data_IF_705829302929
#
_entry.id   IF_705829302929
#
_cell.length_a   1.000
_cell.length_b   1.000
_cell.length_c   1.000
_cell.angle_alpha   90.00
_cell.angle_beta   90.00
_cell.angle_gamma   90.00
#
_symmetry.space_group_name_H-M   'P 1'
#
loop_
_entity.id
_entity.type
_entity.pdbx_description
1 polymer ?
#
# COMPACT_ATOMS: atom_id res chain seq x y z
N UNK A 1 -9.02 23.23 11.94
CA UNK A 1 -8.37 22.54 11.02
C UNK A 1 -7.64 21.67 11.36
N UNK A 2 -7.40 20.51 11.47
CA UNK A 2 -6.79 19.74 11.64
C UNK A 2 -5.79 19.25 10.03
N UNK A 3 -5.05 20.06 9.79
CA UNK A 3 -4.30 20.04 8.31
C UNK A 3 -2.93 18.98 8.44
N UNK A 4 -2.94 17.85 9.12
CA UNK A 4 -2.05 16.74 8.72
C UNK A 4 -2.71 15.70 8.16
N UNK A 5 -1.77 15.20 7.59
CA UNK A 5 -2.09 13.91 6.09
C UNK A 5 -1.46 13.14 7.13
N UNK A 6 -2.47 11.71 7.59
CA UNK A 6 -1.54 10.56 8.47
C UNK A 6 -1.56 9.08 7.05
N UNK A 7 0.13 8.98 6.76
CA UNK A 7 0.45 7.78 6.17
C UNK A 7 0.86 6.58 6.84
N UNK A 8 0.19 5.78 6.90
CA UNK A 8 -0.17 4.40 7.30
C UNK A 8 1.23 3.68 6.60
N UNK A 9 2.15 3.53 6.73
CA UNK A 9 2.76 2.85 6.26
C UNK A 9 3.17 0.94 6.58
N UNK A 10 1.83 0.74 7.22
CA UNK A 10 2.09 -0.91 7.74
C UNK A 10 1.01 -1.19 6.39
N UNK A 11 -0.02 -0.71 6.15
CA UNK A 11 -1.22 -0.72 5.64
C UNK A 11 -1.07 -0.61 4.25
N UNK A 12 -0.04 0.62 3.71
CA UNK A 12 0.51 0.57 2.27
C UNK A 12 1.70 -0.67 2.18
N UNK A 13 2.76 -1.28 2.83
CA UNK A 13 3.56 -2.27 2.36
C UNK A 13 2.46 -3.70 2.59
N UNK A 14 1.32 -3.61 3.38
CA UNK A 14 0.51 -4.48 2.97
C UNK A 14 -0.99 -4.96 2.00
N UNK A 15 -0.36 -3.91 1.25
CA UNK A 15 -1.40 -3.99 0.02
C UNK A 15 -0.26 -4.85 -1.12
N UNK A 16 -1.06 -5.93 -1.54
CA UNK A 16 -0.35 -6.87 -2.38
C UNK A 16 0.00 -6.38 -3.85
N UNK A 17 -0.69 -5.42 -4.01
CA UNK A 17 -0.40 -4.39 -5.36
C UNK A 17 0.88 -3.96 -5.83
N UNK A 18 1.55 -3.32 -4.38
CA UNK A 18 2.63 -2.10 -3.90
C UNK A 18 3.86 -3.61 -3.93
N UNK A 19 3.60 -4.41 -2.83
CA UNK A 19 4.79 -5.64 -2.82
C UNK A 19 5.34 -6.11 -3.82
N UNK A 20 4.18 -6.90 -4.52
CA UNK A 20 4.69 -7.33 -5.57
C UNK A 20 4.80 -6.59 -7.15
N UNK A 21 4.08 -5.98 -7.09
CA UNK A 21 4.75 -4.47 -8.44
C UNK A 21 5.60 -3.67 -8.41
N UNK A 22 5.43 -2.62 -7.20
CA UNK A 22 5.94 -1.67 -6.88
C UNK A 22 7.52 -1.74 -6.43
N UNK A 23 7.57 -2.77 -5.94
CA UNK A 23 8.38 -3.24 -5.00
C UNK A 23 9.32 -4.84 -4.87
N UNK A 24 8.85 -5.37 -6.07
CA UNK A 24 9.47 -6.80 -6.64
C UNK A 24 9.60 -7.69 -6.12
N UNK A 25 8.40 -7.99 -4.75
CA UNK A 25 8.45 -8.92 -3.83
C UNK A 25 9.49 -9.17 -2.83
N UNK A 26 10.27 -7.58 -2.24
CA UNK A 26 11.34 -7.83 -1.81
C UNK A 26 11.58 -8.15 -0.12
N UNK A 27 10.24 -8.20 0.41
CA UNK A 27 10.01 -8.80 1.51
C UNK A 27 9.02 -9.61 1.36
N UNK A 28 9.20 -10.68 2.57
CA UNK A 28 7.67 -11.83 2.53
C UNK A 28 7.11 -11.84 3.47
N UNK A 29 7.19 -10.85 4.60
CA UNK A 29 6.53 -10.51 5.76
C UNK A 29 6.00 -9.03 6.09
N UNK A 30 4.87 -8.69 6.32
CA UNK A 30 4.88 -7.30 6.44
C UNK A 30 4.79 -6.86 8.23
N UNK A 31 5.79 -6.81 8.29
CA UNK A 31 6.71 -6.52 9.82
C UNK A 31 7.68 -5.77 9.44
N UNK A 32 8.08 -4.54 10.47
CA UNK A 32 9.05 -3.39 10.26
C UNK A 32 10.58 -4.22 10.05
N UNK A 33 10.99 -4.93 10.45
CA UNK A 33 12.25 -5.83 10.38
C UNK A 33 12.70 -6.34 9.24
N UNK A 34 11.46 -7.30 8.70
CA UNK A 34 11.58 -7.98 7.21
C UNK A 34 11.35 -6.66 5.88
N UNK A 35 10.25 -5.87 6.61
CA UNK A 35 10.99 -4.78 5.13
C UNK A 35 11.67 -4.09 5.11
N UNK A 36 12.28 -4.01 6.46
CA UNK A 36 13.68 -2.75 6.45
C UNK A 36 14.76 -3.41 5.86
N UNK A 37 14.76 -4.53 6.27
CA UNK A 37 15.93 -5.77 5.59
C UNK A 37 15.98 -5.90 4.08
N UNK A 38 14.60 -5.89 3.83
CA UNK A 38 14.67 -6.13 2.07
C UNK A 38 14.91 -5.07 0.93
N UNK A 39 13.87 -3.53 1.81
CA UNK A 39 14.44 -2.75 1.17
C UNK A 39 15.74 -1.89 1.31
N UNK A 40 16.00 -1.59 2.58
CA UNK A 40 16.97 -0.47 3.36
C UNK A 40 18.53 -1.58 3.36
N UNK A 41 18.29 -2.86 3.51
CA UNK A 41 19.05 -3.81 3.58
C UNK A 41 19.92 -3.91 5.29
N UNK A 42 18.76 -2.80 5.97
CA UNK A 42 19.06 -2.63 7.77
C UNK A 42 18.31 -3.30 8.25
N UNK A 43 18.51 -4.17 9.69
CA UNK A 43 17.38 -4.48 10.46
C UNK A 43 17.28 -3.73 11.83
N UNK A 44 15.82 -4.27 12.72
CA UNK A 44 16.06 -3.93 14.19
C UNK A 44 17.15 -4.26 14.81
N UNK A 45 16.90 -3.46 16.12
CA UNK A 45 17.87 -3.88 17.24
C UNK A 45 17.77 -4.86 17.90
N UNK A 46 18.43 -5.51 18.06
CA UNK A 46 18.81 -7.24 18.63
C UNK A 46 18.60 -6.74 19.70
N UNK A 47 17.65 -7.27 20.53
CA UNK A 47 17.76 -6.72 21.66
C UNK A 47 18.07 -7.86 23.08
N UNK A 48 18.70 -7.63 24.25
CA UNK A 48 19.90 -7.96 24.75
C UNK A 48 18.62 -9.08 25.87
N UNK A 49 17.43 -8.43 26.35
CA UNK A 49 16.10 -8.69 27.48
C UNK A 49 14.59 -8.58 26.52
N UNK A 50 13.94 -9.07 26.92
CA UNK A 50 12.43 -8.59 26.94
C UNK A 50 12.48 -6.89 26.94
N UNK A 51 11.84 -6.15 26.07
CA UNK A 51 11.41 -4.94 26.21
C UNK A 51 11.45 -4.07 27.59
N UNK A 52 10.04 -5.07 28.77
CA UNK A 52 10.60 -4.41 29.85
C UNK A 52 11.48 -4.64 31.16
N UNK A 53 12.48 -5.24 30.03
CA UNK A 53 13.50 -5.58 31.09
C UNK A 53 14.87 -4.24 30.64
N UNK A 54 14.38 -4.07 29.52
CA UNK A 54 15.41 -3.44 28.60
C UNK A 54 16.41 -2.08 29.70
N UNK A 55 17.80 -1.37 30.05
CA UNK A 55 18.15 -0.25 30.31
C UNK A 55 17.49 0.23 29.57
N UNK A 56 17.47 1.84 29.89
CA UNK A 56 16.78 3.16 29.06
C UNK A 56 18.29 3.29 27.88
N UNK A 57 18.81 3.25 28.25
CA UNK A 57 19.70 3.53 26.68
C UNK A 57 19.20 2.53 25.59
N UNK A 58 19.55 0.94 25.73
CA UNK A 58 19.33 0.42 24.54
C UNK A 58 17.69 0.45 24.50
N UNK A 59 16.86 0.76 25.25
CA UNK A 59 15.57 1.03 25.22
C UNK A 59 15.15 2.27 24.05
N UNK A 60 16.14 3.57 24.89
CA UNK A 60 15.91 4.71 23.63
C UNK A 60 16.33 4.57 22.19
N UNK A 61 17.50 3.41 22.29
CA UNK A 61 18.33 3.42 20.82
C UNK A 61 17.22 2.61 19.88
N UNK A 62 16.32 1.85 20.75
CA UNK A 62 15.39 0.76 20.06
C UNK A 62 14.07 1.52 19.48
N UNK A 63 13.57 2.41 19.94
CA UNK A 63 12.39 3.00 19.96
C UNK A 63 13.25 4.10 18.67
N UNK A 64 14.57 4.54 18.98
CA UNK A 64 14.98 5.82 17.70
C UNK A 64 15.01 4.70 16.53
N UNK A 65 15.73 3.89 16.67
CA UNK A 65 15.83 3.05 15.35
C UNK A 65 14.82 2.63 14.72
N UNK A 66 13.82 2.07 15.72
CA UNK A 66 12.08 1.94 14.71
C UNK A 66 11.87 3.24 13.78
N UNK A 67 11.72 4.58 14.60
CA UNK A 67 11.32 5.50 14.11
C UNK A 67 12.36 5.83 12.60
N UNK A 68 13.31 5.58 12.59
CA UNK A 68 14.10 6.44 11.97
C UNK A 68 14.29 5.31 10.57
N UNK A 69 14.10 4.29 10.62
CA UNK A 69 13.77 2.92 9.93
C UNK A 69 12.47 3.62 9.13
N UNK A 70 11.58 3.79 9.36
CA UNK A 70 10.41 4.53 9.06
C UNK A 70 10.23 5.66 8.50
N UNK A 71 11.35 6.69 8.77
CA UNK A 71 11.53 7.89 8.10
C UNK A 71 12.75 7.32 6.92
N UNK A 72 13.47 6.44 6.99
CA UNK A 72 14.15 6.39 5.93
C UNK A 72 13.48 5.52 4.80
N UNK A 73 12.22 5.02 4.92
CA UNK A 73 11.29 4.68 3.85
C UNK A 73 10.87 5.54 2.98
N UNK A 74 10.37 6.42 3.43
CA UNK A 74 10.15 8.15 2.67
C UNK A 74 11.61 8.55 1.41
N UNK A 75 12.74 8.24 1.85
CA UNK A 75 13.71 8.58 1.29
C UNK A 75 14.52 7.76 0.40
N UNK A 76 13.93 6.24 0.59
CA UNK A 76 14.36 5.35 -0.20
C UNK A 76 14.29 5.29 -1.99
N UNK A 77 15.16 5.06 -2.13
CA UNK A 77 15.35 4.85 -3.99
C UNK A 77 14.96 6.94 -4.51
N UNK A 78 15.16 7.63 -3.80
CA UNK A 78 14.93 8.99 -4.48
C UNK A 78 13.86 9.03 -4.05
N UNK A 79 13.49 8.80 -2.84
CA UNK A 79 11.94 9.27 -2.51
C UNK A 79 10.82 8.55 -3.28
N UNK A 80 11.44 6.95 -3.53
CA UNK A 80 10.20 6.52 -4.61
C UNK A 80 8.75 6.56 -4.20
N UNK A 81 8.59 5.35 -2.80
CA UNK A 81 7.74 5.67 -2.09
C UNK A 81 6.51 6.74 -2.54
N UNK A 82 7.27 8.37 -2.08
CA UNK A 82 6.61 9.47 -1.87
C UNK A 82 6.15 10.12 -3.12
N UNK A 83 6.69 9.59 -4.37
CA UNK A 83 6.07 9.81 -5.45
C UNK A 83 5.40 8.46 -6.26
N UNK A 84 5.12 7.42 -5.84
CA UNK A 84 4.73 6.58 -6.17
C UNK A 84 3.23 6.85 -5.51
N UNK A 85 3.11 7.22 -4.49
CA UNK A 85 1.68 8.19 -3.68
C UNK A 85 1.01 9.05 -4.42
N UNK A 86 1.96 10.10 -4.43
CA UNK A 86 1.55 10.95 -5.42
C UNK A 86 1.26 10.99 -6.69
N UNK A 87 1.85 9.98 -7.43
CA UNK A 87 1.52 9.28 -8.66
C UNK A 87 -0.09 8.52 -8.27
N UNK A 88 -0.11 7.64 -7.63
CA UNK A 88 -1.38 6.69 -7.29
C UNK A 88 -2.49 7.73 -6.84
N UNK A 89 -2.53 9.01 -6.14
CA UNK A 89 -3.28 9.87 -5.42
C UNK A 89 -3.90 10.62 -7.29
N UNK A 90 -2.90 11.10 -8.68
CA UNK A 90 -3.06 12.17 -9.43
C UNK A 90 -3.95 10.65 -10.55
N UNK A 91 -3.27 9.79 -10.56
CA UNK A 91 -4.33 8.91 -11.39
C UNK A 91 -5.93 7.97 -10.92
N UNK A 92 -6.21 8.28 -9.45
CA UNK A 92 -6.97 7.83 -8.84
C UNK A 92 -8.48 9.06 -8.35
N UNK A 93 -7.47 9.82 -8.38
CA UNK A 93 -7.67 11.42 -7.83
C UNK A 93 -8.05 11.08 -6.60
N UNK A 94 -7.84 10.82 -5.58
CA UNK A 94 -7.91 9.70 -4.48
C UNK A 94 -7.05 10.63 -3.71
N UNK A 95 -7.34 10.98 -2.03
CA UNK A 95 -6.51 11.80 -1.07
C UNK A 95 -5.43 10.76 -0.88
N UNK A 96 -4.45 11.28 -0.58
CA UNK A 96 -3.30 10.35 0.22
C UNK A 96 -3.14 9.34 0.89
N UNK A 97 -4.23 9.29 2.01
CA UNK A 97 -4.78 8.60 2.90
C UNK A 97 -5.40 7.52 2.46
N UNK A 98 -6.48 7.97 1.47
CA UNK A 98 -7.63 6.95 0.91
C UNK A 98 -6.24 5.73 -0.08
N UNK A 99 -5.53 6.42 -0.79
CA UNK A 99 -4.29 5.47 -1.60
C UNK A 99 -3.82 4.55 -0.76
N UNK A 100 -3.24 5.38 0.58
CA UNK A 100 -2.38 4.32 1.63
C UNK A 100 -3.37 3.15 1.97
N UNK A 101 -4.22 3.45 2.34
CA UNK A 101 -5.71 2.48 2.96
C UNK A 101 -6.57 1.47 2.02
N UNK A 102 -6.84 1.85 0.87
CA UNK A 102 -7.23 1.10 -0.17
C UNK A 102 -6.32 -0.07 -0.69
N UNK A 103 -6.79 -1.17 -1.29
CA UNK A 103 -6.83 -2.18 -2.37
C UNK A 103 -6.65 -1.34 -4.02
N UNK A 104 -6.32 -1.76 -4.46
CA UNK A 104 -5.68 -1.40 -5.89
C UNK A 104 -7.46 -1.33 -6.66
N UNK A 105 -8.02 -2.22 -6.63
CA UNK A 105 -9.36 -2.51 -7.25
C UNK A 105 -10.06 -1.07 -7.09
N UNK A 106 -10.33 -0.75 -5.43
CA UNK A 106 -10.58 1.04 -5.04
C UNK A 106 -10.10 2.00 -5.99
N UNK A 107 -9.02 2.54 -6.19
CA UNK A 107 -8.31 3.20 -6.94
C UNK A 107 -8.41 3.12 -8.67
N UNK A 108 -8.43 1.38 -9.29
CA UNK A 108 -9.26 1.58 -10.34
C UNK A 108 -11.15 1.42 -10.57
N UNK A 109 -11.57 1.80 -9.57
CA UNK A 109 -12.95 2.01 -9.28
C UNK A 109 -13.13 3.38 -9.30
N UNK A 110 -12.71 4.16 -8.59
CA UNK A 110 -12.35 5.83 -8.20
C UNK A 110 -12.37 6.38 -9.62
N UNK A 111 -10.93 5.92 -10.39
CA UNK A 111 -10.67 6.27 -11.60
C UNK A 111 -11.75 6.01 -13.09
N UNK A 112 -12.68 4.86 -12.98
CA UNK A 112 -13.46 4.75 -13.71
C UNK A 112 -14.94 5.70 -13.33
N UNK A 113 -14.87 5.80 -12.28
CA UNK A 113 -16.39 6.77 -11.77
C UNK A 113 -16.03 8.39 -12.33
N UNK A 114 -15.04 8.59 -12.04
CA UNK A 114 -14.37 10.10 -12.76
C UNK A 114 -14.42 9.83 -13.83
N UNK A 115 -14.26 9.07 -14.81
CA UNK A 115 -14.06 9.02 -16.25
C UNK A 115 -15.37 8.95 -16.86
N UNK A 116 -16.22 8.20 -15.70
CA UNK A 116 -17.98 8.39 -15.84
C UNK A 116 -18.48 9.41 -16.04
N UNK A 117 -17.88 9.76 -15.28
CA UNK A 117 -19.06 12.03 -14.83
C UNK A 117 -18.31 12.56 -15.52
N UNK A 118 -17.26 12.43 -15.89
CA UNK A 118 -16.46 13.68 -16.66
C UNK A 118 -17.14 13.41 -18.27
N UNK A 119 -17.65 12.35 -19.06
CA UNK A 119 -17.97 12.18 -19.93
C UNK A 119 -19.49 11.58 -20.38
N UNK A 120 -20.19 12.44 -19.06
CA UNK A 120 -21.55 12.32 -18.82
C UNK A 120 -22.16 11.11 -18.97
N UNK A 121 -21.74 9.85 -18.51
CA UNK A 121 -21.85 8.75 -18.68
C UNK A 121 -22.53 8.12 -17.21
N UNK A 122 -23.26 7.62 -17.34
CA UNK A 122 -24.12 6.63 -16.40
C UNK A 122 -23.14 5.78 -15.49
N UNK A 123 -23.05 5.98 -14.26
CA UNK A 123 -22.27 5.22 -13.50
C UNK A 123 -23.28 3.80 -13.19
N UNK A 124 -22.53 2.45 -13.51
CA UNK A 124 -23.60 1.33 -13.51
C UNK A 124 -23.67 1.20 -12.06
N UNK A 125 -25.01 0.41 -11.25
CA UNK A 125 -24.94 0.02 -10.13
C UNK A 125 -24.89 -1.36 -10.12
N UNK A 126 -24.24 -2.01 -9.22
CA UNK A 126 -23.69 -3.68 -8.77
C UNK A 126 -24.61 -4.63 -9.66
N UNK A 127 -25.65 -4.31 -9.04
CA UNK A 127 -27.21 -5.12 -9.44
C UNK A 127 -27.22 -4.90 -11.21
N UNK A 128 -27.14 -4.07 -12.20
CA UNK A 128 -27.06 -3.94 -13.25
C UNK A 128 -26.24 -3.99 -14.28
N UNK A 129 -24.66 -4.28 -13.33
CA UNK A 129 -23.59 -5.75 -14.01
C UNK A 129 -23.85 -6.37 -13.77
N UNK A 130 -24.23 -7.51 -12.99
CA UNK A 130 -25.01 -8.49 -12.18
C UNK A 130 -25.48 -9.20 -13.44
N UNK A 131 -26.51 -8.09 -13.13
CA UNK A 131 -27.75 -9.28 -14.35
C UNK A 131 -27.56 -8.87 -16.09
N UNK A 132 -26.39 -8.16 -16.15
CA UNK A 132 -25.88 -8.23 -17.44
C UNK A 132 -24.84 -9.11 -17.91
N UNK A 133 -24.33 -10.24 -16.83
CA UNK A 133 -23.02 -10.94 -16.77
C UNK A 133 -23.60 -12.37 -17.26
N UNK A 134 -24.40 -12.94 -17.28
CA UNK A 134 -25.09 -14.41 -17.07
C UNK A 134 -25.92 -14.50 -18.80
N UNK A 135 -25.41 -15.58 -19.67
CA UNK A 135 -24.18 -16.61 -19.63
C UNK A 135 -24.00 -17.02 -21.20
N UNK A 136 -23.82 -15.79 -21.89
CA UNK A 136 -23.65 -16.48 -23.13
C UNK A 136 -21.75 -16.45 -23.34
N UNK A 137 -21.06 -16.94 -22.13
CA UNK A 137 -19.63 -17.19 -22.47
C UNK A 137 -19.46 -17.92 -21.39
N UNK A 138 -20.41 -19.98 -21.66
CA UNK A 138 -19.44 -20.79 -21.78
C UNK A 138 -18.79 -21.35 -22.97
N UNK A 139 -17.64 -20.84 -23.38
CA UNK A 139 -16.79 -21.72 -23.94
C UNK A 139 -16.34 -23.09 -23.69
N UNK A 140 -16.92 -23.98 -23.70
CA UNK A 140 -16.93 -25.83 -23.32
C UNK A 140 -15.40 -25.54 -24.50
N UNK A 141 -14.86 -26.19 -23.46
CA UNK A 141 -13.50 -26.72 -23.92
C UNK A 141 -13.23 -28.19 -24.87
N UNK A 142 -13.63 -27.80 -26.40
CA UNK A 142 -13.19 -28.97 -27.00
C UNK A 142 -11.81 -29.36 -26.85
N UNK A 143 -11.66 -31.02 -26.52
CA UNK A 143 -10.30 -31.54 -26.07
C UNK A 143 -10.50 -32.21 -27.11
N UNK A 144 -8.96 -32.08 -28.63
CA UNK A 144 -9.08 -32.83 -29.19
C UNK A 144 -7.83 -33.62 -29.20
#
# INVERSE_FOLDING_TARGET
MRRGVHVDMYKFFGNPSIKIYALSGKYQRENLNTIAKGLLGVGKLDLSDNISALNYYELAHYCWLDANLVLQFTEYENKLLLRLMALLMRISRMSMEEVTRFYISSWIQSLFRQEHRANGLLIPRRVDIDTMKQPDAQTEAMIG
#
